data_IF_246565190348
#
_entry.id   IF_246565190348
#
_cell.length_a   1.000
_cell.length_b   1.000
_cell.length_c   1.000
_cell.angle_alpha   90.00
_cell.angle_beta   90.00
_cell.angle_gamma   90.00
#
_symmetry.space_group_name_H-M   'P 1'
#
loop_
_entity.id
_entity.type
_entity.pdbx_description
1 polymer ?
#
# COMPACT_ATOMS: atom_id res chain seq x y z
N UNK A 1 0.97 -1.96 -13.12
CA UNK A 1 1.04 -1.61 -11.48
C UNK A 1 -0.20 -2.41 -11.10
N UNK A 2 -0.53 -3.47 -10.45
CA UNK A 2 -1.85 -4.10 -10.05
C UNK A 2 -2.70 -3.09 -9.30
N UNK A 3 -2.18 -2.45 -8.75
CA UNK A 3 -2.65 -1.71 -7.20
C UNK A 3 -3.74 -0.07 -8.35
N UNK A 4 -3.11 0.02 -9.76
CA UNK A 4 -3.27 1.33 -10.20
C UNK A 4 -3.24 2.23 -9.75
N UNK A 5 -1.50 3.02 -9.05
CA UNK A 5 -1.33 3.48 -8.53
C UNK A 5 -0.40 5.03 -9.30
N UNK A 6 0.10 4.61 -10.17
CA UNK A 6 0.94 5.45 -10.55
C UNK A 6 -0.34 6.00 -11.90
N UNK A 7 -0.18 7.81 -11.80
CA UNK A 7 -0.60 8.67 -12.66
C UNK A 7 0.34 9.51 -13.80
N UNK A 8 -0.03 9.87 -14.77
CA UNK A 8 0.53 10.67 -15.18
C UNK A 8 0.03 11.93 -15.70
N UNK A 9 0.70 13.10 -15.46
CA UNK A 9 0.75 14.50 -15.32
C UNK A 9 0.14 14.54 -17.27
N UNK A 10 -0.96 15.48 -17.47
CA UNK A 10 -1.54 15.61 -18.90
C UNK A 10 -0.96 16.75 -19.31
N UNK A 11 -0.05 17.62 -18.53
CA UNK A 11 0.70 18.40 -19.42
C UNK A 11 2.46 18.12 -19.55
N UNK A 12 2.99 17.81 -18.30
CA UNK A 12 4.51 17.17 -18.51
C UNK A 12 4.68 15.46 -18.92
N UNK A 13 3.66 14.84 -19.09
CA UNK A 13 3.83 13.65 -19.18
C UNK A 13 4.86 13.35 -18.68
N UNK A 14 4.76 13.42 -17.30
CA UNK A 14 5.75 12.57 -16.46
C UNK A 14 4.54 12.05 -15.40
N UNK A 15 5.65 10.52 -15.39
CA UNK A 15 4.45 9.65 -14.47
C UNK A 15 5.58 9.60 -13.18
N UNK A 16 3.98 9.83 -11.91
CA UNK A 16 3.83 10.28 -10.63
C UNK A 16 3.20 9.13 -9.80
N UNK A 17 4.12 8.53 -8.51
CA UNK A 17 3.55 8.24 -7.53
C UNK A 17 4.31 8.38 -5.73
N UNK A 18 3.40 8.13 -5.21
CA UNK A 18 4.07 8.37 -4.25
C UNK A 18 5.34 8.12 -3.41
N UNK A 19 6.23 8.32 -3.13
CA UNK A 19 7.92 8.29 -2.68
C UNK A 19 8.30 8.16 -1.46
N UNK A 20 6.89 8.35 -0.70
CA UNK A 20 7.12 8.39 0.92
C UNK A 20 7.74 9.46 1.06
N UNK A 21 7.51 10.65 0.53
CA UNK A 21 8.25 12.33 0.65
C UNK A 21 9.66 12.08 1.36
N UNK A 22 10.25 11.23 0.41
CA UNK A 22 11.62 10.81 0.65
C UNK A 22 12.23 12.09 0.87
N UNK A 23 12.38 13.09 0.32
CA UNK A 23 13.04 14.08 0.84
C UNK A 23 13.23 14.75 2.17
N UNK A 24 11.96 14.23 3.01
CA UNK A 24 11.64 14.83 3.97
C UNK A 24 12.12 14.28 5.46
N UNK A 25 12.11 12.69 4.54
CA UNK A 25 12.38 11.56 5.56
C UNK A 25 13.69 11.66 5.84
N UNK A 26 14.54 11.70 4.79
CA UNK A 26 15.78 11.88 4.80
C UNK A 26 16.62 13.17 5.74
N UNK A 27 15.26 13.95 6.05
CA UNK A 27 15.31 14.99 7.06
C UNK A 27 15.30 14.77 8.15
N UNK A 28 14.66 13.85 8.86
CA UNK A 28 14.03 13.56 9.91
C UNK A 28 12.41 13.86 10.52
N UNK A 29 12.02 14.48 8.78
CA UNK A 29 10.50 15.16 9.17
C UNK A 29 9.70 13.70 9.07
N UNK A 30 8.31 13.79 9.11
CA UNK A 30 7.28 13.07 9.08
C UNK A 30 6.92 13.61 7.94
N UNK A 31 6.54 11.61 6.85
CA UNK A 31 5.48 12.70 5.37
C UNK A 31 4.65 13.43 5.76
N UNK A 32 4.27 14.60 4.82
CA UNK A 32 3.21 15.08 4.95
C UNK A 32 2.33 14.61 4.81
N UNK A 33 1.45 13.75 4.45
CA UNK A 33 0.23 13.17 4.65
C UNK A 33 -0.23 12.95 6.17
N UNK A 34 1.26 12.30 6.75
CA UNK A 34 0.79 12.33 8.23
C UNK A 34 0.98 12.77 9.13
N UNK A 35 1.87 13.96 8.29
CA UNK A 35 1.73 15.43 9.76
C UNK A 35 0.28 16.38 9.34
N UNK A 36 -0.23 16.05 8.35
CA UNK A 36 -1.64 16.61 8.38
C UNK A 36 -2.87 16.19 8.77
N UNK A 37 -2.46 14.84 8.52
CA UNK A 37 -3.67 13.68 9.28
C UNK A 37 -4.21 14.25 10.63
N UNK A 38 -5.23 14.84 10.73
CA UNK A 38 -6.16 15.59 12.27
C UNK A 38 -6.83 13.97 12.84
N UNK A 39 -6.73 13.12 12.22
CA UNK A 39 -7.46 11.68 13.00
C UNK A 39 -5.93 11.15 13.68
N UNK A 40 -5.02 10.90 13.01
CA UNK A 40 -3.91 9.96 13.64
C UNK A 40 -4.31 8.81 12.71
N UNK A 41 -4.95 8.36 11.81
CA UNK A 41 -5.20 7.43 11.24
C UNK A 41 -3.97 7.02 9.92
N UNK A 42 -3.10 8.40 9.72
CA UNK A 42 -1.76 7.97 9.32
C UNK A 42 -0.61 7.49 9.87
N UNK A 43 -0.09 6.95 10.12
CA UNK A 43 1.11 6.42 10.65
C UNK A 43 2.45 5.83 9.80
N UNK A 44 3.57 6.61 10.47
CA UNK A 44 4.46 6.35 9.67
C UNK A 44 6.06 6.22 10.50
N UNK A 45 6.73 4.78 10.34
CA UNK A 45 8.40 4.49 11.14
C UNK A 45 8.33 3.11 10.68
N UNK A 46 9.29 2.38 11.76
CA UNK A 46 9.91 1.19 11.22
C UNK A 46 8.63 0.42 10.46
N UNK A 47 8.86 -0.74 10.04
CA UNK A 47 8.13 -1.71 9.35
C UNK A 47 7.69 -2.15 10.91
N UNK A 48 8.55 -2.89 11.46
CA UNK A 48 8.07 -3.97 12.79
C UNK A 48 7.17 -3.02 13.84
N UNK A 49 7.78 -2.07 14.23
CA UNK A 49 6.61 -1.20 14.65
C UNK A 49 5.37 -0.71 14.32
N UNK A 50 5.36 -0.56 12.64
CA UNK A 50 4.26 -0.64 11.65
C UNK A 50 3.10 -1.78 11.83
N UNK A 51 3.79 -2.74 12.05
CA UNK A 51 3.01 -4.03 11.65
C UNK A 51 2.48 -4.04 13.38
N UNK A 52 3.47 -4.29 14.07
CA UNK A 52 2.48 -4.49 15.81
C UNK A 52 1.79 -3.65 16.15
N UNK A 53 1.72 -1.99 15.24
CA UNK A 53 0.81 -1.04 15.71
C UNK A 53 -0.75 -1.49 15.01
N UNK A 54 -0.21 -2.19 13.68
CA UNK A 54 -1.52 -2.43 13.02
C UNK A 54 -2.33 -3.65 13.50
N UNK A 55 -1.48 -4.41 14.11
CA UNK A 55 -2.17 -6.11 14.66
C UNK A 55 -3.01 -5.26 16.07
N UNK A 56 -2.49 -4.82 16.62
CA UNK A 56 -2.89 -3.85 17.84
C UNK A 56 -4.29 -2.94 17.68
N UNK A 57 -4.20 -2.28 16.59
CA UNK A 57 -5.51 -1.55 16.04
C UNK A 57 -6.45 -2.94 15.37
N UNK A 58 -6.09 -3.36 14.48
CA UNK A 58 -7.21 -4.33 14.29
C UNK A 58 -7.87 -5.68 15.37
N UNK A 59 -7.17 -5.98 16.36
CA UNK A 59 -7.64 -6.78 17.26
C UNK A 59 -8.83 -5.63 17.87
N UNK A 60 -8.50 -4.05 18.27
CA UNK A 60 -9.52 -3.18 18.59
C UNK A 60 -10.60 -3.31 17.42
N UNK A 61 -10.37 -2.76 16.54
CA UNK A 61 -11.40 -2.66 15.52
C UNK A 61 -12.72 -3.83 15.48
N UNK A 62 -11.82 -4.67 15.46
CA UNK A 62 -12.46 -5.98 15.89
C UNK A 62 -13.63 -6.54 16.54
N UNK A 63 -13.80 -5.95 17.53
CA UNK A 63 -14.66 -5.65 18.60
C UNK A 63 -15.77 -4.84 17.97
N UNK A 64 -15.86 -4.00 17.31
CA UNK A 64 -16.76 -3.24 16.39
C UNK A 64 -17.35 -3.78 14.92
N UNK A 65 -16.43 -4.28 14.31
CA UNK A 65 -16.43 -4.58 13.47
C UNK A 65 -15.37 -5.97 12.82
N UNK A 66 -15.91 -6.99 13.16
CA UNK A 66 -15.80 -8.77 12.95
C UNK A 66 -15.25 -9.03 11.89
N UNK A 67 -15.50 -8.01 10.52
CA UNK A 67 -14.62 -8.37 9.32
C UNK A 67 -13.39 -7.64 9.30
N UNK A 68 -13.04 -6.69 9.88
CA UNK A 68 -12.08 -6.12 9.83
C UNK A 68 -10.61 -7.03 9.82
N UNK A 69 -10.05 -6.26 8.67
CA UNK A 69 -8.35 -7.01 8.10
C UNK A 69 -7.34 -6.39 7.78
N UNK A 70 -6.74 -6.48 7.79
CA UNK A 70 -5.16 -5.98 7.60
C UNK A 70 -5.11 -6.10 5.94
N UNK A 71 -4.70 -5.12 5.16
CA UNK A 71 -4.44 -5.14 3.61
C UNK A 71 -2.75 -5.25 3.30
N UNK A 72 -2.20 -6.35 3.71
CA UNK A 72 -0.71 -6.20 3.58
C UNK A 72 0.04 -7.69 3.49
N UNK A 73 0.73 -8.10 2.51
CA UNK A 73 1.01 -9.03 1.37
C UNK A 73 2.57 -9.17 1.89
N UNK A 74 2.99 -8.40 3.03
CA UNK A 74 4.41 -8.47 3.14
C UNK A 74 5.39 -7.92 1.87
N UNK A 75 5.23 -7.11 0.70
CA UNK A 75 5.51 -7.10 -0.07
C UNK A 75 5.88 -5.22 -0.47
N UNK A 76 4.46 -5.06 -0.29
CA UNK A 76 4.41 -3.64 -0.22
C UNK A 76 4.81 -2.72 0.98
N UNK A 77 4.69 -1.89 1.12
CA UNK A 77 5.49 -0.70 2.16
C UNK A 77 4.14 -0.24 2.88
N UNK A 78 3.16 -0.01 2.50
CA UNK A 78 1.59 0.24 3.03
C UNK A 78 0.93 -0.74 3.47
N UNK A 79 0.36 -0.36 4.72
CA UNK A 79 -0.55 -1.69 5.64
C UNK A 79 -1.81 -1.03 5.59
N UNK A 80 -2.94 -1.24 5.43
CA UNK A 80 -4.53 -0.93 5.28
C UNK A 80 -5.06 -1.64 6.28
N UNK A 81 -5.69 -0.72 7.03
CA UNK A 81 -6.72 -1.21 8.17
C UNK A 81 -8.46 -1.57 7.42
N UNK A 82 -8.83 -2.39 7.24
CA UNK A 82 -10.08 -2.48 6.40
C UNK A 82 -11.47 -2.37 7.37
N UNK A 83 -11.95 -2.19 7.66
CA UNK A 83 -13.00 -2.48 8.49
C UNK A 83 -13.79 -3.87 8.31
N UNK A 84 -13.99 -4.01 6.42
CA UNK A 84 -14.79 -4.60 5.92
C UNK A 84 -14.19 -5.13 4.95
N UNK A 85 -14.70 -5.98 3.59
CA UNK A 85 -14.07 -7.03 2.54
C UNK A 85 -12.93 -5.52 2.26
N UNK A 86 -11.70 -5.41 1.40
CA UNK A 86 -11.17 -4.99 0.78
C UNK A 86 -12.05 -4.52 -0.48
N UNK A 87 -12.28 -5.40 -1.01
CA UNK A 87 -13.52 -5.00 -2.51
C UNK A 87 -14.33 -3.85 -2.38
N UNK A 88 -14.96 -4.03 -1.43
CA UNK A 88 -16.13 -3.13 -0.95
C UNK A 88 -15.59 -1.63 -1.17
N UNK A 89 -14.35 -1.35 -0.67
CA UNK A 89 -13.37 -0.18 -0.78
C UNK A 89 -13.01 0.10 -2.26
N UNK A 90 -11.94 -0.76 -3.20
CA UNK A 90 -11.35 -0.04 -4.50
C UNK A 90 -11.45 -1.47 -5.03
N UNK A 91 -12.16 -1.88 -6.26
CA UNK A 91 -11.25 -2.60 -7.25
C UNK A 91 -10.18 -3.28 -7.05
N UNK A 92 -9.31 -2.93 -6.90
CA UNK A 92 -7.72 -2.63 -6.88
C UNK A 92 -7.50 -3.06 -5.65
N UNK A 93 -7.95 -3.17 -4.29
CA UNK A 93 -7.47 -3.47 -3.24
C UNK A 93 -7.56 -4.85 -2.91
N UNK A 94 -6.60 -5.68 -3.55
CA UNK A 94 -6.40 -7.19 -3.46
C UNK A 94 -5.20 -7.51 -2.10
N UNK A 95 -4.85 -6.20 -1.79
CA UNK A 95 -3.73 -7.05 -0.79
C UNK A 95 -3.67 -8.50 0.01
N UNK A 96 -4.63 -8.98 -0.19
CA UNK A 96 -5.45 -9.86 1.00
C UNK A 96 -5.02 -11.52 -0.15
N UNK A 97 -4.97 -11.21 -1.42
CA UNK A 97 -4.95 -12.36 -2.10
C UNK A 97 -3.16 -12.40 -2.85
N UNK A 98 -2.96 -14.02 -2.56
CA UNK A 98 -1.71 -14.65 -2.95
C UNK A 98 -1.70 -14.26 -4.55
N UNK A 99 -2.49 -14.11 -5.22
CA UNK A 99 -2.72 -13.56 -6.67
C UNK A 99 -2.07 -12.39 -7.09
N UNK A 100 -2.37 -11.58 -6.69
CA UNK A 100 -1.64 -10.14 -6.75
C UNK A 100 -0.59 -9.69 -6.36
N UNK A 101 0.45 -10.59 -6.38
CA UNK A 101 2.25 -10.66 -5.87
C UNK A 101 2.95 -9.95 -7.52
N UNK A 102 3.67 -8.59 -7.02
CA UNK A 102 3.84 -8.19 -8.55
C UNK A 102 5.09 -9.21 -8.80
N UNK A 103 4.79 -8.67 -10.06
CA UNK A 103 5.48 -9.66 -10.88
C UNK A 103 7.16 -9.40 -11.01
N UNK A 104 7.49 -10.53 -10.55
CA UNK A 104 9.45 -10.28 -10.37
C UNK A 104 9.88 -9.46 -11.57
N UNK A 105 11.45 -8.87 -11.23
CA UNK A 105 11.81 -8.51 -12.67
C UNK A 105 11.99 -9.90 -13.86
N UNK A 106 12.24 -11.36 -13.50
CA UNK A 106 12.71 -12.54 -14.02
C UNK A 106 11.28 -12.99 -14.27
N UNK A 107 10.08 -12.91 -13.75
CA UNK A 107 9.26 -13.21 -14.76
C UNK A 107 8.57 -12.65 -15.79
N UNK A 108 8.98 -11.01 -15.51
CA UNK A 108 8.70 -10.29 -16.68
C UNK A 108 9.31 -10.44 -17.79
N UNK A 109 10.54 -10.62 -17.66
CA UNK A 109 11.57 -11.09 -19.07
C UNK A 109 11.25 -12.24 -19.08
N UNK A 110 10.96 -13.34 -18.60
CA UNK A 110 10.28 -14.87 -19.26
C UNK A 110 8.96 -14.45 -19.93
N UNK A 111 8.32 -13.57 -19.63
CA UNK A 111 7.05 -13.39 -20.61
C UNK A 111 7.10 -12.74 -21.68
N UNK A 112 8.75 -12.04 -21.60
CA UNK A 112 8.59 -10.94 -23.24
C UNK A 112 9.73 -12.27 -23.69
N UNK A 113 10.57 -13.01 -23.89
CA UNK A 113 11.09 -13.94 -24.35
C UNK A 113 10.23 -15.07 -25.08
N UNK A 114 8.77 -15.23 -24.32
CA UNK A 114 7.74 -16.28 -25.13
C UNK A 114 7.45 -15.77 -26.79
N UNK A 115 7.66 -16.14 -27.59
CA UNK A 115 7.39 -15.47 -28.62
C UNK A 115 5.79 -15.63 -28.58
N UNK A 116 5.22 -14.15 -29.49
CA UNK A 116 3.62 -14.19 -29.41
C UNK A 116 3.08 -15.46 -30.69
N UNK A 117 2.71 -15.96 -30.10
CA UNK A 117 1.90 -16.63 -31.13
C UNK A 117 0.85 -16.47 -31.76
#
# INVERSE_FOLDING_TARGET
CPYDIPRIDPETKQIHKCDFCNDRVHQGMLPACVLSCPTGCMNFGEREDMENLAEQRLAEVKERFPNAVLGDNGIVHVIYLYAEDPNLYHKFAVFARNDADPMTRRQLFAKLRRPVA
#
